data_IF_724987495711
#
_entry.id   IF_724987495711
#
_cell.length_a   1.000
_cell.length_b   1.000
_cell.length_c   1.000
_cell.angle_alpha   90.00
_cell.angle_beta   90.00
_cell.angle_gamma   90.00
#
_symmetry.space_group_name_H-M   'P 1'
#
loop_
_entity.id
_entity.type
_entity.pdbx_description
1 polymer ?
#
# COMPACT_ATOMS: atom_id res chain seq x y z
N UNK A 1 -9.86 -1.18 17.98
CA UNK A 1 -10.53 -1.81 16.64
C UNK A 1 -9.68 -2.32 16.08
N UNK A 2 -9.89 -2.99 14.95
CA UNK A 2 -8.74 -3.71 14.16
C UNK A 2 -8.57 -2.91 12.85
N UNK A 3 -7.95 -2.89 11.95
CA UNK A 3 -7.84 -2.32 10.47
C UNK A 3 -9.49 -2.51 9.90
N UNK A 4 -9.29 -3.79 9.78
CA UNK A 4 -10.84 -4.34 9.29
C UNK A 4 -11.96 -4.18 9.95
N UNK A 5 -11.70 -3.67 10.86
CA UNK A 5 -13.34 -3.01 11.89
C UNK A 5 -13.65 -1.77 11.40
N UNK A 6 -12.70 -0.96 11.64
CA UNK A 6 -12.29 0.26 11.24
C UNK A 6 -12.99 0.81 9.61
N UNK A 7 -12.39 -0.04 8.88
CA UNK A 7 -13.19 -0.41 7.26
C UNK A 7 -14.49 -0.68 7.39
N UNK A 8 -15.36 -1.67 7.75
CA UNK A 8 -16.16 -1.75 7.92
C UNK A 8 -17.32 -1.02 8.74
N UNK A 9 -16.34 0.07 9.71
CA UNK A 9 -17.37 0.93 10.26
C UNK A 9 -17.28 2.28 9.52
N UNK A 10 -16.45 2.63 8.75
CA UNK A 10 -16.40 4.38 8.43
C UNK A 10 -16.21 4.42 6.70
N UNK A 11 -15.94 3.32 6.56
CA UNK A 11 -15.75 3.38 4.77
C UNK A 11 -16.75 2.62 4.08
N UNK A 12 -17.85 3.66 3.29
CA UNK A 12 -18.44 2.90 2.27
C UNK A 12 -17.79 1.90 1.47
N UNK A 13 -18.79 0.73 1.78
CA UNK A 13 -18.35 -0.58 1.50
C UNK A 13 -18.90 -0.30 -0.66
N UNK A 14 -18.08 -0.24 -1.07
CA UNK A 14 -17.98 -0.03 -2.65
C UNK A 14 -17.46 -1.54 -3.14
N UNK A 15 -16.80 -2.16 -2.44
CA UNK A 15 -16.20 -3.25 -2.81
C UNK A 15 -16.02 -4.51 -2.03
N UNK A 16 -16.43 -5.59 -2.35
CA UNK A 16 -15.85 -6.84 -1.82
C UNK A 16 -14.53 -6.68 -1.27
N UNK A 17 -13.94 -6.86 -0.39
CA UNK A 17 -12.23 -6.82 0.11
C UNK A 17 -12.13 -8.43 0.95
N UNK A 18 -10.77 -8.69 0.10
CA UNK A 18 -10.03 -9.81 0.85
C UNK A 18 -9.98 -9.82 2.11
N UNK A 19 -9.90 -10.36 3.00
CA UNK A 19 -9.36 -10.54 4.55
C UNK A 19 -8.08 -10.41 4.53
N UNK A 20 -7.55 -9.19 4.03
CA UNK A 20 -6.26 -9.34 4.08
C UNK A 20 -5.52 -7.54 4.58
N UNK A 21 -4.69 -7.25 5.21
CA UNK A 21 -4.44 -6.59 5.61
C UNK A 21 -2.92 -5.88 5.34
N UNK A 22 -2.54 -5.40 4.13
CA UNK A 22 -1.28 -5.09 3.80
C UNK A 22 -0.65 -4.31 4.24
N UNK A 23 0.58 -4.54 5.53
CA UNK A 23 1.71 -3.96 6.26
C UNK A 23 2.68 -2.99 5.46
N UNK A 24 2.93 -3.99 5.09
CA UNK A 24 4.66 -3.42 4.26
C UNK A 24 4.76 -3.98 3.04
N UNK A 25 6.12 -3.97 2.58
CA UNK A 25 6.64 -4.05 0.91
C UNK A 25 7.89 -3.92 0.19
N UNK A 26 8.30 -4.21 -0.44
CA UNK A 26 9.63 -4.21 -1.16
C UNK A 26 9.75 -4.47 -2.23
N UNK A 27 9.98 -3.58 -3.50
CA UNK A 27 9.80 -3.66 -4.90
C UNK A 27 8.97 -4.69 -5.29
N UNK A 28 8.37 -6.16 -5.57
CA UNK A 28 7.30 -6.93 -5.72
C UNK A 28 6.88 -7.88 -4.95
N UNK A 29 7.31 -7.60 -3.86
CA UNK A 29 6.55 -8.15 -2.50
C UNK A 29 6.30 -7.70 -1.68
N UNK A 30 5.02 -7.93 -0.97
CA UNK A 30 4.33 -7.21 -0.06
C UNK A 30 3.79 -8.35 1.10
N UNK A 31 3.81 -7.78 2.50
CA UNK A 31 3.80 -8.41 3.56
C UNK A 31 2.58 -8.10 4.29
N UNK A 32 1.40 -8.83 4.96
CA UNK A 32 0.38 -8.75 5.45
C UNK A 32 0.61 -8.76 7.16
N UNK A 33 -0.07 -8.62 8.10
CA UNK A 33 -0.24 -8.01 9.12
C UNK A 33 0.45 -9.53 9.86
N UNK A 34 -0.02 -10.20 9.15
CA UNK A 34 0.67 -11.84 9.96
C UNK A 34 2.00 -12.12 9.57
N UNK A 35 2.83 -11.15 8.51
CA UNK A 35 3.61 -11.83 7.97
C UNK A 35 4.19 -12.51 7.00
N UNK A 36 2.96 -12.94 6.11
CA UNK A 36 2.96 -13.75 4.96
C UNK A 36 3.05 -12.69 3.79
N UNK A 37 3.49 -13.32 3.23
CA UNK A 37 4.01 -12.48 1.64
C UNK A 37 3.34 -13.13 0.77
N UNK A 38 3.66 -11.61 -0.15
CA UNK A 38 2.66 -11.81 -1.18
C UNK A 38 3.18 -11.16 -2.68
N UNK A 39 3.18 -11.36 -4.01
CA UNK A 39 3.87 -11.05 -4.94
C UNK A 39 2.90 -10.01 -5.55
N UNK A 40 3.38 -9.05 -5.58
CA UNK A 40 2.26 -7.94 -6.22
C UNK A 40 2.69 -7.42 -7.86
N UNK A 41 1.45 -8.32 -8.35
CA UNK A 41 1.34 -8.53 -9.63
C UNK A 41 0.37 -7.28 -10.15
N UNK A 42 -0.20 -6.58 -9.82
CA UNK A 42 -1.76 -5.73 -10.18
C UNK A 42 -0.77 -4.01 -9.54
N UNK A 43 0.21 -3.89 -9.17
CA UNK A 43 0.98 -2.55 -9.24
C UNK A 43 0.23 -1.58 -8.28
N UNK A 44 -1.08 -1.85 -7.49
CA UNK A 44 -1.73 -0.84 -7.60
C UNK A 44 -2.62 0.00 -8.72
N UNK A 45 -2.24 -0.61 -9.91
CA UNK A 45 -2.98 0.23 -11.08
C UNK A 45 -1.71 1.26 -11.71
N UNK A 46 -0.49 0.63 -11.52
CA UNK A 46 0.59 1.35 -12.00
C UNK A 46 1.18 2.48 -10.77
N UNK A 47 0.34 2.19 -9.69
CA UNK A 47 0.94 3.33 -8.78
C UNK A 47 2.27 2.69 -8.32
N UNK A 48 2.80 1.45 -7.90
CA UNK A 48 4.11 1.30 -7.49
C UNK A 48 5.16 0.90 -8.96
N UNK A 49 5.06 2.03 -10.28
CA UNK A 49 5.65 1.36 -11.10
C UNK A 49 7.14 0.94 -11.08
N UNK A 50 7.73 1.50 -9.97
CA UNK A 50 8.98 1.46 -9.48
C UNK A 50 9.15 1.02 -8.65
N UNK A 51 8.04 -0.03 -8.21
CA UNK A 51 8.53 -0.83 -6.94
C UNK A 51 7.71 -0.19 -6.03
N UNK A 52 7.80 -1.51 -4.44
CA UNK A 52 7.40 -0.67 -3.13
C UNK A 52 8.80 -0.26 -2.79
N UNK A 53 8.65 0.39 -1.90
CA UNK A 53 9.33 1.92 -1.45
C UNK A 53 10.84 1.62 -1.57
N UNK A 54 10.76 2.18 -2.78
CA UNK A 54 11.93 2.60 -3.84
C UNK A 54 12.50 3.84 -3.33
N UNK A 55 13.57 3.85 -2.87
CA UNK A 55 14.52 5.10 -2.21
C UNK A 55 14.46 6.32 -3.23
N UNK A 56 14.73 5.80 -4.24
CA UNK A 56 14.95 7.34 -5.34
C UNK A 56 13.57 8.18 -5.74
N UNK A 57 12.31 7.24 -5.76
CA UNK A 57 10.82 7.42 -6.05
C UNK A 57 10.48 8.75 -4.62
N UNK A 58 10.83 7.70 -3.42
CA UNK A 58 11.03 8.42 -2.01
C UNK A 58 11.30 9.82 -1.87
N UNK A 59 12.60 9.78 -2.05
CA UNK A 59 13.36 11.30 -2.68
C UNK A 59 12.72 12.15 -2.98
N UNK A 60 12.41 11.48 -4.74
CA UNK A 60 12.45 12.94 -5.46
C UNK A 60 10.68 13.28 -4.61
N UNK A 61 9.86 12.40 -4.17
CA UNK A 61 8.01 12.45 -3.91
C UNK A 61 8.81 13.88 -2.37
N UNK A 62 9.73 13.49 -1.83
CA UNK A 62 9.88 14.38 -0.70
C UNK A 62 10.15 15.69 -0.63
N UNK A 63 11.44 15.72 -1.96
CA UNK A 63 12.00 17.11 -1.85
C UNK A 63 10.32 17.80 -2.75
N UNK A 64 9.84 17.13 -3.96
CA UNK A 64 8.75 18.37 -4.24
C UNK A 64 7.64 18.67 -3.31
N UNK A 65 7.76 17.80 -2.19
CA UNK A 65 6.47 17.75 -1.41
C UNK A 65 6.62 19.30 -0.48
N UNK A 66 8.25 19.12 0.39
CA UNK A 66 8.92 20.47 0.72
C UNK A 66 9.04 21.34 -0.05
N UNK A 67 8.95 21.54 -1.52
CA UNK A 67 8.73 22.84 -2.51
C UNK A 67 7.79 23.41 -2.69
N UNK A 68 6.67 22.21 -3.17
CA UNK A 68 5.49 22.41 -4.33
C UNK A 68 4.75 21.06 -4.60
N UNK A 69 3.58 20.79 -3.64
CA UNK A 69 2.32 19.92 -3.93
C UNK A 69 2.17 19.88 -5.32
#
# INVERSE_FOLDING_TARGET
MTVQQLDENFIVNTYNRFPVVLQSGHGSLVTDENGKEYIDLATGIAVNTFGIADAEWQQAVAQQAATLQ
#
